data_IF_672341595185
#
_entry.id   IF_672341595185
#
_cell.length_a   1.000
_cell.length_b   1.000
_cell.length_c   1.000
_cell.angle_alpha   90.00
_cell.angle_beta   90.00
_cell.angle_gamma   90.00
#
_symmetry.space_group_name_H-M   'P 1'
#
loop_
_entity.id
_entity.type
_entity.pdbx_description
1 polymer ?
#
# COMPACT_ATOMS: atom_id res chain seq x y z
N UNK A 1 17.75 -12.91 11.35
CA UNK A 1 17.17 -12.95 11.56
C UNK A 1 16.78 -14.02 9.48
N UNK A 2 16.61 -15.49 9.68
CA UNK A 2 16.24 -16.16 8.92
C UNK A 2 14.89 -15.38 8.16
N UNK A 3 14.79 -15.16 7.39
CA UNK A 3 13.31 -14.89 6.61
C UNK A 3 12.95 -15.86 5.94
N UNK A 4 11.40 -16.21 5.70
CA UNK A 4 10.75 -16.91 4.67
C UNK A 4 11.32 -17.25 3.94
N UNK A 5 11.83 -18.69 3.26
CA UNK A 5 11.99 -19.02 1.74
C UNK A 5 11.04 -18.42 0.32
N UNK A 6 11.25 -18.48 -0.60
CA UNK A 6 10.60 -17.94 -1.64
C UNK A 6 9.37 -19.02 -1.94
N UNK A 7 9.89 -20.47 -1.74
CA UNK A 7 8.44 -21.34 -1.63
C UNK A 7 7.41 -20.86 -0.48
N UNK A 8 8.04 -20.55 0.41
CA UNK A 8 7.09 -20.53 1.35
C UNK A 8 6.39 -18.91 1.72
N UNK A 9 6.86 -18.09 0.56
CA UNK A 9 6.42 -16.50 0.52
C UNK A 9 4.98 -17.02 -0.58
N UNK A 10 5.41 -18.13 -1.53
CA UNK A 10 4.36 -18.42 -2.44
C UNK A 10 3.38 -19.10 -1.94
N UNK A 11 3.75 -19.85 -0.61
CA UNK A 11 2.58 -20.42 -0.20
C UNK A 11 1.79 -19.66 0.75
N UNK A 12 2.70 -18.85 1.29
CA UNK A 12 1.97 -17.30 1.55
C UNK A 12 0.56 -16.69 1.18
N UNK A 13 1.50 -16.05 0.14
CA UNK A 13 0.33 -15.65 -0.90
C UNK A 13 -0.98 -16.16 -1.47
N UNK A 14 -0.74 -17.91 -1.58
CA UNK A 14 -1.50 -18.86 -1.97
C UNK A 14 -2.65 -18.72 -1.36
N UNK A 15 -2.13 -19.03 0.33
CA UNK A 15 -3.37 -18.79 1.42
C UNK A 15 -4.04 -17.68 1.22
N UNK A 16 -3.38 -16.64 1.34
CA UNK A 16 -4.05 -14.97 1.12
C UNK A 16 -4.75 -14.73 0.34
N UNK A 17 -4.91 -15.61 -0.86
CA UNK A 17 -5.60 -15.49 -2.07
C UNK A 17 -6.50 -16.58 -2.14
N UNK A 18 -6.59 -17.44 -1.67
CA UNK A 18 -7.71 -18.25 -1.20
C UNK A 18 -8.58 -18.30 -0.18
N UNK A 19 -8.42 -18.03 1.10
CA UNK A 19 -9.02 -17.85 2.02
C UNK A 19 -8.93 -16.34 2.66
N UNK A 20 -8.75 -14.79 2.09
CA UNK A 20 -8.55 -13.51 2.52
C UNK A 20 -9.24 -13.12 3.96
N UNK A 21 -10.49 -13.70 4.42
CA UNK A 21 -11.29 -13.64 5.03
C UNK A 21 -10.18 -14.31 6.85
N UNK A 22 -9.57 -15.33 6.79
CA UNK A 22 -9.34 -16.05 7.58
C UNK A 22 -8.09 -15.20 8.35
N UNK A 23 -7.22 -14.71 7.14
CA UNK A 23 -6.00 -13.36 7.46
C UNK A 23 -6.55 -12.02 7.91
N UNK A 24 -7.24 -11.99 8.02
CA UNK A 24 -7.71 -10.45 7.86
C UNK A 24 -7.56 -9.19 6.76
N UNK A 25 -7.18 -9.98 5.48
CA UNK A 25 -7.14 -9.53 4.54
C UNK A 25 -8.64 -8.34 4.32
N UNK A 26 -8.47 -7.31 3.69
CA UNK A 26 -9.10 -6.32 3.16
C UNK A 26 -10.28 -7.31 2.13
N UNK A 27 -11.31 -7.04 2.81
CA UNK A 27 -12.88 -7.32 1.64
C UNK A 27 -14.08 -5.97 1.11
N UNK A 28 -13.81 -6.38 -0.04
CA UNK A 28 -14.30 -5.49 -0.58
C UNK A 28 -15.86 -5.70 -0.96
N UNK A 29 -16.66 -5.04 -0.09
CA UNK A 29 -18.09 -5.24 -0.29
C UNK A 29 -18.65 -3.73 -1.24
N UNK A 30 -20.01 -4.45 -1.84
CA UNK A 30 -20.62 -3.47 -2.67
C UNK A 30 -21.44 -2.50 -1.57
N UNK A 31 -21.14 -1.17 -2.19
CA UNK A 31 -21.68 0.48 -1.13
C UNK A 31 -20.62 0.86 -0.03
N UNK A 32 -19.38 -0.37 -0.07
CA UNK A 32 -18.55 -0.23 0.97
C UNK A 32 -17.68 0.65 0.95
N UNK A 33 -16.71 1.54 1.62
CA UNK A 33 -15.51 1.66 1.44
C UNK A 33 -14.50 1.23 2.02
N UNK A 34 -12.74 0.60 1.73
CA UNK A 34 -12.00 -0.38 2.84
C UNK A 34 -11.13 0.86 3.02
N UNK A 35 -10.66 1.13 3.71
CA UNK A 35 -9.68 1.79 4.17
C UNK A 35 -8.61 1.20 4.89
N UNK A 36 -7.23 1.61 4.79
CA UNK A 36 -6.45 1.22 5.82
C UNK A 36 -5.29 1.40 5.84
N UNK A 37 -4.51 1.14 6.85
CA UNK A 37 -3.18 1.86 7.33
C UNK A 37 -1.75 0.56 7.16
N UNK A 38 -0.83 0.25 6.45
CA UNK A 38 -0.17 -0.49 6.99
C UNK A 38 0.97 -0.07 7.04
N UNK A 39 2.07 -0.43 8.22
CA UNK A 39 3.78 -0.05 8.09
C UNK A 39 4.14 -1.54 7.52
N UNK A 40 5.21 -0.31 6.77
CA UNK A 40 6.17 -1.47 5.63
C UNK A 40 7.60 -1.56 5.89
N UNK A 41 7.87 -1.48 7.35
CA UNK A 41 8.92 -1.93 8.12
C UNK A 41 10.27 -1.37 7.11
N UNK A 42 10.30 0.13 6.80
CA UNK A 42 11.94 0.34 5.62
C UNK A 42 11.31 0.27 4.22
N UNK A 43 10.08 0.75 3.69
CA UNK A 43 10.27 0.63 2.91
C UNK A 43 11.19 1.70 1.69
N UNK A 44 12.04 1.48 1.62
CA UNK A 44 13.13 2.16 0.37
C UNK A 44 13.76 1.61 -1.21
N UNK A 45 14.68 1.39 -1.16
CA UNK A 45 15.16 0.76 -2.24
C UNK A 45 14.26 -0.39 -2.78
N UNK A 46 14.17 -0.56 -3.67
CA UNK A 46 13.45 -1.85 -4.53
C UNK A 46 13.53 -2.96 -4.55
N UNK A 47 15.05 -2.84 -4.54
CA UNK A 47 16.34 -4.09 -4.26
C UNK A 47 16.29 -4.41 -2.75
N UNK A 48 16.24 -3.96 -1.61
CA UNK A 48 16.61 -3.73 -0.51
C UNK A 48 15.41 -4.22 0.63
N UNK A 49 14.23 -3.61 0.43
CA UNK A 49 13.46 -3.76 1.44
C UNK A 49 11.61 -5.19 1.11
N UNK A 50 11.84 -5.87 0.09
CA UNK A 50 10.78 -6.37 0.01
C UNK A 50 10.97 -7.94 -0.36
N UNK A 51 11.10 -8.98 0.39
CA UNK A 51 11.37 -10.22 -0.24
C UNK A 51 9.52 -10.87 -0.24
N UNK A 52 9.04 -9.55 0.05
CA UNK A 52 7.23 -9.78 -0.16
C UNK A 52 6.21 -9.22 -0.83
N UNK A 53 6.93 -8.56 -1.82
CA UNK A 53 5.97 -7.45 -2.75
C UNK A 53 4.71 -7.77 -2.98
N UNK A 54 4.53 -9.49 -3.56
CA UNK A 54 3.14 -9.87 -3.09
C UNK A 54 2.35 -9.86 -2.10
N UNK A 55 2.76 -9.61 -1.02
CA UNK A 55 1.59 -9.55 -0.16
C UNK A 55 1.25 -8.21 0.03
N UNK A 56 2.18 -7.34 -0.17
CA UNK A 56 1.90 -5.67 0.11
C UNK A 56 0.89 -5.30 -0.97
N UNK A 57 1.41 -5.61 -1.91
CA UNK A 57 0.28 -5.93 -3.70
C UNK A 57 -0.87 -6.50 -3.47
N UNK A 58 -1.36 -7.56 -2.74
CA UNK A 58 -2.60 -8.41 -3.17
C UNK A 58 -3.15 -7.50 -1.75
N UNK A 59 -2.68 -6.96 -0.20
CA UNK A 59 -3.34 -6.07 0.49
C UNK A 59 -3.74 -4.69 -0.27
N UNK A 60 -2.86 -4.22 -0.70
CA UNK A 60 -3.00 -2.85 -1.24
C UNK A 60 -4.16 -2.82 -2.71
N UNK A 61 -4.35 -3.68 -3.38
CA UNK A 61 -4.86 -3.89 -4.17
C UNK A 61 -6.61 -4.22 -4.03
N UNK A 62 -6.64 -4.58 -2.47
CA UNK A 62 -8.08 -4.81 -1.81
C UNK A 62 -8.46 -3.38 -1.14
N UNK A 63 -7.57 -2.74 -1.16
CA UNK A 63 -8.04 -1.24 -0.59
C UNK A 63 -8.82 -0.49 -1.42
N UNK A 64 -9.10 0.91 -1.34
CA UNK A 64 -9.77 2.24 -1.89
C UNK A 64 -8.58 2.86 -1.16
N UNK A 65 -8.74 3.36 0.06
CA UNK A 65 -7.88 4.33 0.37
C UNK A 65 -6.43 3.22 1.00
N UNK A 66 -5.33 3.82 0.82
CA UNK A 66 -4.22 2.84 1.86
C UNK A 66 -3.40 3.70 2.68
N UNK A 67 -2.96 3.66 3.22
CA UNK A 67 -2.00 5.02 4.24
C UNK A 67 -0.78 3.39 4.46
N UNK A 68 0.57 4.21 4.21
CA UNK A 68 2.33 3.21 4.26
C UNK A 68 2.47 4.44 5.16
N UNK A 69 3.16 3.33 6.22
CA UNK A 69 3.97 3.92 7.16
C UNK A 69 5.62 3.50 6.77
N UNK A 70 6.35 4.18 7.39
CA UNK A 70 8.17 4.02 7.71
C UNK A 70 8.32 3.69 6.01
N UNK A 71 8.03 4.39 5.39
CA UNK A 71 8.79 4.55 3.94
C UNK A 71 10.13 5.16 3.97
N UNK A 72 11.04 4.69 3.15
CA UNK A 72 12.50 5.50 3.40
C UNK A 72 12.53 6.49 2.25
N UNK A 73 13.42 7.32 2.40
CA UNK A 73 13.64 8.54 1.87
C UNK A 73 13.47 8.51 0.24
N UNK A 74 14.13 7.19 0.04
CA UNK A 74 14.70 6.39 -1.61
C UNK A 74 12.84 5.73 -1.82
N UNK A 75 12.31 6.79 -3.13
CA UNK A 75 10.73 6.23 -3.55
C UNK A 75 10.83 5.14 -4.57
N UNK A 76 11.96 3.95 -4.44
CA UNK A 76 11.50 3.65 -6.02
C UNK A 76 10.70 2.27 -5.38
N UNK A 77 10.79 1.78 -4.24
CA UNK A 77 9.97 1.29 -3.71
C UNK A 77 8.46 1.24 -4.25
N UNK A 78 8.16 2.32 -3.87
CA UNK A 78 6.78 3.34 -3.88
C UNK A 78 6.85 3.05 -5.04
N UNK A 79 7.07 3.78 -6.10
CA UNK A 79 6.88 3.45 -7.40
C UNK A 79 6.35 2.43 -7.86
N UNK A 80 7.57 1.93 -7.60
CA UNK A 80 7.48 0.36 -7.97
C UNK A 80 5.53 -0.93 -7.94
N UNK A 81 5.42 -0.83 -6.18
CA UNK A 81 3.95 -0.76 -5.82
C UNK A 81 3.30 -0.31 -6.89
N UNK A 82 3.52 1.11 -6.70
CA UNK A 82 2.05 1.97 -7.40
C UNK A 82 2.07 1.67 -9.06
N UNK A 83 3.48 0.99 -9.84
CA UNK A 83 3.12 0.41 -11.08
C UNK A 83 2.88 -0.85 -11.46
N UNK A 84 2.64 -1.27 -10.03
CA UNK A 84 2.63 -2.87 -9.93
C UNK A 84 0.26 -2.85 -9.71
N UNK A 85 0.18 -1.95 -9.28
CA UNK A 85 -0.99 -2.05 -8.88
C UNK A 85 -2.11 -0.87 -10.43
N UNK A 86 -1.30 -0.45 -11.21
CA UNK A 86 -1.85 0.49 -12.23
C UNK A 86 -2.31 1.81 -12.20
N UNK A 87 -3.04 1.69 -13.15
CA UNK A 87 -4.07 3.07 -13.46
C UNK A 87 -4.62 3.01 -12.28
N UNK A 88 -5.82 2.58 -11.89
CA UNK A 88 -7.01 2.86 -11.01
C UNK A 88 -6.54 3.22 -9.82
N UNK A 89 -4.79 3.36 -9.57
CA UNK A 89 -4.78 3.54 -7.87
C UNK A 89 -3.80 5.61 -8.75
N UNK A 90 -4.40 6.24 -7.94
CA UNK A 90 -3.39 7.54 -7.73
C UNK A 90 -2.59 6.96 -5.68
N UNK A 91 -1.13 7.71 -5.91
CA UNK A 91 -0.01 8.19 -5.38
C UNK A 91 0.15 9.43 -5.01
N UNK A 92 0.12 9.45 -3.54
CA UNK A 92 0.14 11.08 -2.91
C UNK A 92 1.48 11.23 -1.72
N UNK A 93 2.39 11.51 -1.69
CA UNK A 93 3.07 11.70 -0.94
C UNK A 93 3.42 12.47 -0.11
N UNK A 94 3.33 12.47 1.32
CA UNK A 94 3.97 13.54 2.00
C UNK A 94 5.20 14.05 2.61
N UNK A 95 5.76 15.16 2.57
CA UNK A 95 7.12 15.17 2.74
C UNK A 95 7.97 14.39 3.56
N UNK A 96 9.36 14.74 3.78
CA UNK A 96 9.73 13.53 4.70
C UNK A 96 10.16 14.71 6.22
N UNK A 97 9.55 13.97 7.34
CA UNK A 97 9.36 14.64 8.58
C UNK A 97 10.26 14.23 9.40
N UNK A 98 11.02 14.41 10.44
CA UNK A 98 12.14 13.86 11.67
C UNK A 98 13.28 13.84 10.89
N UNK A 99 13.57 15.00 10.07
CA UNK A 99 15.25 15.70 9.83
C UNK A 99 15.20 17.03 10.92
N UNK A 100 15.99 16.58 12.25
CA UNK A 100 16.53 18.25 12.42
C UNK A 100 17.68 18.43 11.41
N UNK A 101 18.02 19.84 11.21
CA UNK A 101 19.00 20.55 10.47
C UNK A 101 20.35 20.00 11.46
N UNK A 102 21.24 19.74 10.61
CA UNK A 102 22.58 19.60 11.20
C UNK A 102 22.92 17.68 12.42
N UNK A 103 21.71 17.34 12.22
CA UNK A 103 22.09 15.61 13.10
C UNK A 103 21.93 14.48 12.13
N UNK A 104 22.47 13.64 12.20
CA UNK A 104 22.03 12.42 11.49
C UNK A 104 20.79 11.73 12.46
N UNK A 105 19.08 12.77 12.03
CA UNK A 105 18.22 11.94 12.38
C UNK A 105 17.94 10.83 11.37
N UNK A 106 17.02 9.73 12.11
CA UNK A 106 15.94 8.75 11.09
C UNK A 106 15.22 9.81 10.25
N UNK A 107 15.55 9.72 8.97
CA UNK A 107 15.06 10.53 8.16
C UNK A 107 13.93 9.61 7.76
N UNK A 108 12.12 9.71 7.76
CA UNK A 108 11.47 9.30 7.99
C UNK A 108 9.79 9.81 7.12
N UNK A 109 9.76 9.33 5.91
CA UNK A 109 8.64 9.93 5.62
C UNK A 109 7.12 9.01 6.23
N UNK A 110 6.14 10.18 6.82
CA UNK A 110 5.56 9.98 7.88
C UNK A 110 4.47 9.36 7.14
N UNK A 111 3.95 9.32 6.20
CA UNK A 111 2.79 8.64 5.46
C UNK A 111 2.62 8.70 3.91
N UNK A 112 2.56 7.59 3.31
CA UNK A 112 2.14 7.76 1.64
C UNK A 112 0.65 7.50 1.70
N UNK A 113 -0.12 8.22 0.84
CA UNK A 113 -1.78 7.50 0.21
C UNK A 113 -1.69 7.04 -0.72
N UNK A 114 -2.55 6.17 -0.93
CA UNK A 114 -2.53 4.94 -2.36
C UNK A 114 -4.07 5.01 -2.17
N UNK A 115 -4.38 5.89 -3.02
CA UNK A 115 -6.00 6.11 -3.27
C UNK A 115 -6.32 5.00 -4.74
N UNK A 116 -7.81 4.28 -4.72
CA UNK A 116 -7.80 3.78 -5.86
C UNK A 116 -8.96 4.69 -6.47
N UNK A 117 -8.86 4.86 -7.85
CA UNK A 117 -9.79 5.64 -8.55
C UNK A 117 -11.25 4.98 -9.08
N UNK A 118 -12.18 4.55 -8.00
CA UNK A 118 -13.17 3.81 -8.04
C UNK A 118 -14.26 4.38 -9.12
N UNK A 119 -14.46 4.34 -10.08
CA UNK A 119 -15.28 4.71 -11.06
C UNK A 119 -16.76 4.45 -10.71
N UNK A 120 -17.09 3.73 -9.61
CA UNK A 120 -18.62 3.54 -8.87
C UNK A 120 -19.05 4.36 -8.00
N UNK A 121 -18.52 5.15 -7.97
CA UNK A 121 -18.99 6.90 -6.94
C UNK A 121 -20.30 7.43 -8.17
N UNK A 122 -20.96 6.78 -9.27
CA UNK A 122 -22.03 7.15 -9.50
C UNK A 122 -23.17 6.52 -9.30
N UNK A 123 -23.68 6.93 -8.35
CA UNK A 123 -24.59 5.59 -8.01
C UNK A 123 -25.75 7.11 -6.73
N UNK A 124 -25.09 7.93 -7.16
CA UNK A 124 -26.51 9.05 -6.33
C UNK A 124 -26.88 10.26 -7.34
N UNK A 125 -27.91 10.10 -7.87
CA UNK A 125 -28.84 10.93 -8.35
C UNK A 125 -28.71 12.43 -8.30
N UNK A 126 -27.55 13.05 -8.05
CA UNK A 126 -27.77 14.79 -8.04
C UNK A 126 -28.02 15.50 -9.67
N UNK A 127 -28.94 16.11 -10.32
CA UNK A 127 -29.11 16.53 -11.40
C UNK A 127 -28.00 18.08 -11.16
N UNK A 128 -26.79 17.69 -12.08
CA UNK A 128 -26.17 19.48 -12.19
C UNK A 128 -27.29 19.98 -13.19
N UNK A 129 -28.16 21.40 -12.27
CA UNK A 129 -28.28 22.27 -13.17
C UNK A 129 -26.93 23.13 -13.56
N UNK A 130 -26.81 23.37 -14.57
CA UNK A 130 -26.29 24.14 -15.24
C UNK A 130 -24.61 24.53 -14.37
#
# INVERSE_FOLDING_TARGET
>A
MAGFSEWQWEKINKEFRYNPNRYGMPIKRKGSVTIASFNTLKLGRGQDGVKHWGLLKNFASRCDLLALQEVMDELSGIGRLHKSLGRSFKLTISDTTGAFPGTRGLREPIGFHIQAITSQIKGVGGRSYL
#
